data_IF_603817815103
#
_entry.id   IF_603817815103
#
_cell.length_a   1.000
_cell.length_b   1.000
_cell.length_c   1.000
_cell.angle_alpha   90.00
_cell.angle_beta   90.00
_cell.angle_gamma   90.00
#
_symmetry.space_group_name_H-M   'P 1'
#
loop_
_entity.id
_entity.type
_entity.pdbx_description
1 polymer ?
#
# COMPACT_ATOMS: atom_id res chain seq x y z
N UNK A 1 7.22 -16.29 -38.83
CA UNK A 1 6.98 -15.02 -38.98
C UNK A 1 5.95 -14.72 -38.63
N UNK A 2 5.49 -14.51 -36.89
CA UNK A 2 4.58 -13.32 -36.54
C UNK A 2 5.84 -12.22 -35.76
N UNK A 3 5.88 -10.95 -36.20
CA UNK A 3 6.45 -10.12 -36.29
C UNK A 3 5.43 -9.45 -34.91
N UNK A 4 6.50 -9.52 -33.68
CA UNK A 4 5.74 -9.21 -32.50
C UNK A 4 6.37 -7.30 -32.63
N UNK A 5 5.22 -7.07 -33.52
CA UNK A 5 5.42 -5.02 -33.98
C UNK A 5 5.80 -4.92 -32.11
N UNK A 6 7.38 -4.40 -32.42
CA UNK A 6 7.61 -4.09 -30.69
C UNK A 6 6.79 -3.14 -30.66
N UNK A 7 5.70 -3.71 -28.92
CA UNK A 7 5.19 -2.68 -28.12
C UNK A 7 6.31 -1.41 -27.47
N UNK A 8 6.96 -1.34 -28.51
CA UNK A 8 7.43 0.25 -27.96
C UNK A 8 6.92 1.66 -28.58
N UNK A 9 6.78 2.53 -27.81
CA UNK A 9 6.08 4.15 -28.33
C UNK A 9 6.66 4.83 -29.30
N UNK A 10 6.09 4.82 -30.17
CA UNK A 10 6.74 5.08 -32.11
C UNK A 10 7.20 6.73 -31.18
N UNK A 11 6.58 7.49 -29.87
CA UNK A 11 6.91 9.06 -29.95
C UNK A 11 8.30 8.60 -29.05
N UNK A 12 9.62 10.11 -28.95
CA UNK A 12 10.43 10.07 -27.15
C UNK A 12 9.54 10.27 -26.79
N UNK A 13 8.44 11.06 -26.70
CA UNK A 13 7.88 11.37 -24.90
C UNK A 13 7.23 10.07 -24.38
N UNK A 14 6.77 9.44 -25.15
CA UNK A 14 6.08 7.64 -24.36
C UNK A 14 7.31 7.00 -24.32
N UNK A 15 8.42 6.76 -25.37
CA UNK A 15 9.00 5.93 -24.96
C UNK A 15 9.91 6.40 -23.33
N UNK A 16 10.05 7.82 -23.26
CA UNK A 16 10.95 8.33 -21.93
C UNK A 16 9.12 8.05 -21.01
N UNK A 17 8.08 8.25 -20.70
CA UNK A 17 6.81 8.17 -20.20
C UNK A 17 6.61 6.91 -19.64
N UNK A 18 7.09 5.72 -20.90
CA UNK A 18 6.89 3.94 -20.19
C UNK A 18 8.40 3.92 -19.40
N UNK A 19 9.76 4.47 -19.83
CA UNK A 19 10.58 3.88 -18.63
C UNK A 19 10.31 4.24 -17.10
N UNK A 20 9.73 5.48 -17.57
CA UNK A 20 9.22 6.57 -15.70
C UNK A 20 8.09 5.65 -15.53
N UNK A 21 7.31 4.94 -15.78
CA UNK A 21 6.31 4.14 -15.24
C UNK A 21 6.77 2.86 -14.35
N UNK A 22 7.52 2.76 -15.76
CA UNK A 22 8.23 1.09 -14.68
C UNK A 22 9.03 1.26 -13.77
N UNK A 23 9.71 1.94 -13.19
CA UNK A 23 10.40 2.65 -12.36
C UNK A 23 9.30 2.81 -11.11
N UNK A 24 8.15 3.67 -11.36
CA UNK A 24 7.46 4.22 -10.23
C UNK A 24 6.97 3.08 -9.42
N UNK A 25 6.07 2.13 -11.17
CA UNK A 25 5.48 0.84 -10.28
C UNK A 25 6.05 -0.07 -9.68
N UNK A 26 7.77 -0.12 -9.25
CA UNK A 26 7.97 -1.32 -9.12
C UNK A 26 8.44 -0.65 -7.24
N UNK A 27 8.62 0.77 -7.46
CA UNK A 27 8.50 1.05 -6.08
C UNK A 27 6.78 1.01 -5.42
N UNK A 28 6.10 1.46 -5.60
CA UNK A 28 4.50 1.79 -5.80
C UNK A 28 4.28 0.14 -5.07
N UNK A 29 4.68 -0.74 -6.03
CA UNK A 29 4.25 -2.13 -6.09
C UNK A 29 4.80 -2.63 -4.17
N UNK A 30 6.26 -2.58 -4.51
CA UNK A 30 6.87 -2.51 -2.90
C UNK A 30 6.29 -1.87 -1.70
N UNK A 31 5.64 -0.62 -1.63
CA UNK A 31 5.08 -0.23 -0.67
C UNK A 31 3.94 -0.52 -0.47
N UNK A 32 2.99 -0.78 -1.26
CA UNK A 32 1.66 -1.44 -1.62
C UNK A 32 1.53 -2.88 -0.58
N UNK A 33 2.43 -4.09 -1.13
CA UNK A 33 2.97 -5.31 -0.93
C UNK A 33 3.14 -4.75 1.12
N UNK A 34 4.30 -3.51 1.18
CA UNK A 34 4.49 -3.36 2.65
C UNK A 34 3.34 -2.97 3.48
N UNK A 35 2.05 -1.78 3.10
CA UNK A 35 0.85 -1.70 3.66
C UNK A 35 0.19 -2.98 3.57
N UNK A 36 0.25 -4.16 2.91
CA UNK A 36 -0.77 -4.86 3.10
C UNK A 36 -0.65 -6.38 3.96
N UNK A 37 1.12 -6.35 3.76
CA UNK A 37 1.59 -7.22 4.84
C UNK A 37 1.54 -6.50 6.50
N UNK A 38 1.57 -5.23 6.91
CA UNK A 38 1.24 -4.44 7.90
C UNK A 38 -0.35 -5.11 9.02
N UNK A 39 -1.32 -4.79 7.77
CA UNK A 39 -2.64 -5.09 7.96
C UNK A 39 -3.50 -6.36 8.26
N UNK A 40 -2.60 -7.03 7.73
CA UNK A 40 -2.61 -8.32 7.77
C UNK A 40 -1.81 -8.77 9.00
N UNK A 41 -0.96 -8.45 9.50
CA UNK A 41 0.09 -8.92 10.71
C UNK A 41 -1.29 -8.03 11.81
N UNK A 42 -1.97 -7.03 11.37
CA UNK A 42 -2.40 -6.88 12.65
C UNK A 42 -4.00 -7.59 13.27
N UNK A 43 -4.17 -7.96 11.87
CA UNK A 43 -5.39 -8.69 11.63
C UNK A 43 -5.18 -10.33 12.42
N UNK A 44 -3.78 -10.52 12.38
CA UNK A 44 -3.32 -11.75 12.77
C UNK A 44 -3.38 -11.89 13.78
N UNK A 45 -2.64 -10.89 15.06
CA UNK A 45 -2.55 -10.55 16.20
C UNK A 45 -3.59 -10.25 17.10
N UNK A 46 -4.87 -9.88 16.17
CA UNK A 46 -6.34 -9.86 16.61
C UNK A 46 -6.96 -10.81 16.57
N UNK A 47 -6.66 -11.96 15.85
CA UNK A 47 -7.26 -13.48 15.32
C UNK A 47 -6.50 -14.32 16.79
N UNK A 48 -5.24 -14.01 16.97
CA UNK A 48 -4.21 -14.39 18.38
C UNK A 48 -5.00 -14.10 19.46
N UNK A 49 -5.64 -13.05 19.57
CA UNK A 49 -6.08 -12.47 21.11
C UNK A 49 -5.05 -11.51 21.43
N UNK A 50 -4.12 -11.07 21.35
CA UNK A 50 -2.92 -10.57 21.39
C UNK A 50 -3.15 -8.99 21.44
N UNK A 51 -4.06 -8.29 21.96
CA UNK A 51 -4.76 -6.90 22.07
C UNK A 51 -3.61 -6.20 22.59
N UNK A 52 -2.35 -6.16 23.22
CA UNK A 52 -1.34 -5.42 23.29
C UNK A 52 -0.45 -5.30 22.55
N UNK A 53 0.18 -6.47 21.60
CA UNK A 53 0.94 -6.44 20.63
C UNK A 53 0.17 -5.75 19.48
N UNK A 54 -1.06 -5.76 19.37
CA UNK A 54 -1.53 -5.12 18.00
C UNK A 54 -1.81 -3.48 18.25
N UNK A 55 -1.84 -2.95 19.70
CA UNK A 55 -2.04 -1.94 19.82
C UNK A 55 -0.32 -1.08 19.82
N UNK A 56 0.40 -1.96 20.30
CA UNK A 56 2.49 -1.52 19.90
C UNK A 56 2.37 -1.39 18.58
N UNK A 57 1.59 -1.79 17.08
CA UNK A 57 2.17 -1.96 15.95
C UNK A 57 1.16 -0.98 15.49
N UNK A 58 0.42 -0.40 15.85
CA UNK A 58 -1.20 0.35 15.60
C UNK A 58 -0.04 2.23 15.43
N UNK A 59 0.80 2.78 15.88
CA UNK A 59 1.95 3.87 15.54
C UNK A 59 2.81 3.50 14.28
N UNK A 60 2.75 2.38 13.92
CA UNK A 60 4.00 2.11 12.84
C UNK A 60 2.86 1.91 11.49
N UNK A 61 2.13 1.41 11.88
CA UNK A 61 0.31 1.30 10.93
C UNK A 61 0.25 3.10 10.24
N UNK A 62 -0.12 3.59 11.42
CA UNK A 62 -0.64 4.90 10.89
C UNK A 62 0.62 5.58 10.60
N UNK A 63 1.72 5.58 10.50
CA UNK A 63 2.57 6.56 9.97
C UNK A 63 2.98 6.05 8.37
N UNK A 64 2.82 4.31 8.62
CA UNK A 64 3.15 4.30 7.39
C UNK A 64 1.89 4.39 6.01
N UNK A 65 0.45 4.80 6.41
CA UNK A 65 -0.88 5.23 6.34
C UNK A 65 -0.44 6.39 5.70
N UNK A 66 -0.13 7.40 6.41
CA UNK A 66 0.02 8.92 5.68
C UNK A 66 1.25 9.21 5.30
N UNK A 67 2.06 8.40 5.50
CA UNK A 67 3.46 8.73 4.40
C UNK A 67 2.63 7.69 3.13
N UNK A 68 1.71 6.94 3.41
CA UNK A 68 1.42 6.70 1.50
C UNK A 68 0.25 7.77 1.06
N UNK A 69 -0.60 8.49 2.26
CA UNK A 69 -1.27 9.48 1.66
C UNK A 69 -0.60 10.84 1.53
N UNK A 70 0.39 11.12 1.85
CA UNK A 70 1.52 12.12 1.23
C UNK A 70 2.12 11.89 0.07
N UNK A 71 2.46 10.98 -0.02
CA UNK A 71 3.43 10.72 -1.26
C UNK A 71 2.57 10.08 -2.46
N UNK A 72 1.31 10.12 -2.58
CA UNK A 72 -0.11 9.78 -3.40
C UNK A 72 0.05 8.55 -4.11
N UNK A 73 0.47 7.59 -2.69
CA UNK A 73 0.08 6.03 -2.61
C UNK A 73 -1.14 5.71 -2.91
N UNK A 74 -1.88 6.60 -2.03
CA UNK A 74 -3.38 6.51 -1.46
C UNK A 74 -4.26 7.51 -1.46
N UNK A 75 -5.41 8.21 -1.74
CA UNK A 75 -6.10 9.03 -1.70
C UNK A 75 -5.81 8.91 -0.17
N UNK A 76 -6.77 10.34 0.29
CA UNK A 76 -6.59 11.04 1.71
C UNK A 76 -7.47 9.94 2.50
N UNK A 77 -8.94 10.37 1.99
CA UNK A 77 -9.98 9.59 2.52
C UNK A 77 -9.75 7.70 2.62
N UNK A 78 -9.26 7.08 1.46
CA UNK A 78 -8.32 6.06 1.83
C UNK A 78 -7.84 5.43 3.18
N UNK A 79 -6.94 6.45 3.01
CA UNK A 79 -6.05 6.55 4.59
C UNK A 79 -6.93 6.44 5.66
N UNK A 80 -7.72 7.51 5.91
CA UNK A 80 -8.44 7.68 6.69
C UNK A 80 -9.90 7.13 7.03
N UNK A 81 -10.47 5.78 6.09
CA UNK A 81 -10.89 4.61 6.24
C UNK A 81 -10.40 3.34 6.47
N UNK A 82 -9.13 3.39 6.31
CA UNK A 82 -8.16 2.21 6.97
C UNK A 82 -7.95 2.55 8.54
N UNK A 83 -7.56 3.86 8.67
CA UNK A 83 -7.26 4.18 10.53
C UNK A 83 -8.95 3.52 11.14
N UNK A 84 -9.79 4.33 10.46
CA UNK A 84 -11.22 3.83 11.41
C UNK A 84 -11.76 2.82 11.46
N UNK A 85 -11.62 1.83 10.62
CA UNK A 85 -11.48 -0.14 10.39
C UNK A 85 -10.73 -0.42 11.45
N UNK A 86 -9.28 -0.31 11.63
CA UNK A 86 -8.78 -0.72 12.50
C UNK A 86 -8.33 -0.30 13.70
N UNK A 87 -9.45 0.80 13.96
CA UNK A 87 -9.60 0.83 15.13
C UNK A 87 -10.43 0.47 15.76
N UNK A 88 -11.38 0.13 15.20
CA UNK A 88 -12.89 -0.04 15.27
C UNK A 88 -12.99 -1.58 15.41
N UNK A 89 -11.87 -2.28 14.47
CA UNK A 89 -11.54 -3.93 15.16
C UNK A 89 -11.51 -4.12 16.35
N UNK A 90 -10.27 -3.62 16.96
CA UNK A 90 -9.08 -3.19 18.22
C UNK A 90 -10.55 -3.32 18.90
N UNK A 91 -11.32 -2.18 19.18
CA UNK A 91 -11.96 -2.07 19.95
C UNK A 91 -13.28 -3.00 20.06
N UNK A 92 -13.59 -3.87 19.32
CA UNK A 92 -14.65 -4.74 19.24
C UNK A 92 -14.08 -5.47 19.62
N UNK A 93 -12.89 -5.91 19.97
CA UNK A 93 -12.21 -7.22 19.88
C UNK A 93 -12.10 -6.95 21.40
N UNK A 94 -11.34 -5.83 22.36
CA UNK A 94 -11.75 -5.21 23.41
C UNK A 94 -12.60 -5.76 24.29
#
# INVERSE_FOLDING_TARGET
MVETNCMCPIIKSAKKALRQSFKRRTRNLQKTRKLKNLLKEVKFLLSEKKIEEAKKLLPQVYKFLDKAAKTGLIKKNTASRKKSRITKLITKSQ
#
